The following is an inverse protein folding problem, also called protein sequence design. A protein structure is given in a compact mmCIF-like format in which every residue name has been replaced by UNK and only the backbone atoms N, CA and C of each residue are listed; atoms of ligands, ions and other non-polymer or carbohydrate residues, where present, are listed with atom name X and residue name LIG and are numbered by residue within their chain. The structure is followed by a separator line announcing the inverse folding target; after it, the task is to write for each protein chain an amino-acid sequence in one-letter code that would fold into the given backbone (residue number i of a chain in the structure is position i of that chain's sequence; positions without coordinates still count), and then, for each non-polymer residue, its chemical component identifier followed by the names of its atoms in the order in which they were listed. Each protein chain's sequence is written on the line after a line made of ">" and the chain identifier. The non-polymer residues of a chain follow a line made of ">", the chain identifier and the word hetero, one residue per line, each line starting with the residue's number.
data_IF_701457627078
#
_entry.id   IF_701457627078
#
_cell.length_a   1.000
_cell.length_b   1.000
_cell.length_c   1.000
_cell.angle_alpha   90.00
_cell.angle_beta   90.00
_cell.angle_gamma   90.00
#
_symmetry.space_group_name_H-M   'P 1'
#
loop_
_entity.id
_entity.type
_entity.pdbx_description
1 polymer ?
#
# COMPACT_ATOMS: atom_id res chain seq x y z
N UNK A 1 4.50 -12.66 5.56
CA UNK A 1 5.66 -12.97 4.58
C UNK A 1 5.46 -11.91 3.52
N UNK A 2 6.32 -11.56 2.39
CA UNK A 2 6.32 -11.23 1.56
C UNK A 2 5.65 -11.75 0.95
N UNK A 3 4.50 -11.42 -0.60
CA UNK A 3 4.20 -11.78 -0.91
C UNK A 3 4.83 -13.07 -2.22
N UNK A 4 5.72 -12.74 -2.84
CA UNK A 4 6.74 -13.55 -3.59
C UNK A 4 6.71 -14.81 -2.96
N UNK A 5 6.81 -15.02 -1.60
CA UNK A 5 7.01 -16.17 -1.26
C UNK A 5 5.64 -17.20 -1.12
N UNK A 6 4.26 -16.53 -1.13
CA UNK A 6 2.79 -17.04 -1.73
C UNK A 6 3.01 -17.25 -3.07
N UNK A 7 3.77 -16.68 -4.10
CA UNK A 7 3.95 -17.17 -5.17
C UNK A 7 4.71 -18.06 -5.37
N UNK A 8 5.98 -18.50 -5.17
CA UNK A 8 6.68 -19.34 -5.11
C UNK A 8 6.12 -20.82 -4.63
N UNK A 9 5.25 -20.70 -3.55
CA UNK A 9 4.42 -21.58 -2.92
C UNK A 9 3.17 -21.96 -4.14
N UNK A 10 2.60 -21.01 -4.16
CA UNK A 10 1.82 -21.23 -5.26
C UNK A 10 1.92 -21.98 -6.72
N UNK A 11 3.33 -21.54 -7.32
CA UNK A 11 3.97 -22.12 -8.07
C UNK A 11 4.27 -23.85 -7.79
N UNK A 12 4.48 -24.18 -6.56
CA UNK A 12 4.56 -25.08 -6.57
C UNK A 12 3.88 -26.30 -5.96
N UNK A 13 2.34 -25.86 -6.10
CA UNK A 13 1.44 -26.38 -5.87
C UNK A 13 1.22 -26.90 -4.13
N UNK A 14 1.91 -26.32 -2.82
CA UNK A 14 1.92 -26.28 -1.50
C UNK A 14 1.54 -25.48 -0.51
N UNK A 15 0.14 -24.60 -1.23
CA UNK A 15 -0.41 -24.11 -0.36
C UNK A 15 -0.68 -24.84 1.21
N UNK A 16 -1.57 -25.55 1.15
CA UNK A 16 -1.84 -26.40 2.09
C UNK A 16 -0.32 -26.61 3.13
N UNK A 17 0.48 -26.49 2.77
CA UNK A 17 1.74 -26.62 3.44
C UNK A 17 2.12 -25.36 3.72
N UNK A 18 1.61 -23.90 3.23
CA UNK A 18 2.35 -23.00 3.79
C UNK A 18 1.73 -22.44 4.74
N UNK A 19 -0.04 -22.80 4.80
CA UNK A 19 -1.13 -22.46 6.00
C UNK A 19 -0.47 -23.20 7.26
N UNK A 20 -0.28 -24.66 6.83
CA UNK A 20 0.49 -25.32 8.33
C UNK A 20 1.38 -24.67 8.83
N UNK A 21 2.76 -23.87 7.44
CA UNK A 21 3.68 -23.18 8.04
C UNK A 21 3.79 -22.58 8.73
N UNK A 22 2.70 -20.75 8.34
CA UNK A 22 2.46 -19.51 8.89
C UNK A 22 1.94 -20.12 10.20
N UNK A 23 1.17 -21.15 10.61
CA UNK A 23 0.16 -21.76 11.69
C UNK A 23 1.48 -21.73 12.67
N UNK A 24 2.09 -23.05 12.11
CA UNK A 24 3.56 -23.61 13.21
C UNK A 24 4.31 -21.94 13.73
N UNK A 25 4.22 -21.20 12.60
CA UNK A 25 5.54 -20.25 13.00
C UNK A 25 4.74 -19.23 13.76
N UNK A 26 3.39 -19.11 13.56
CA UNK A 26 2.27 -17.74 14.42
C UNK A 26 2.62 -16.75 13.45
N UNK A 27 2.47 -17.00 12.52
CA UNK A 27 2.51 -15.45 11.55
C UNK A 27 1.06 -15.05 11.96
N UNK A 28 1.21 -13.75 11.89
CA UNK A 28 -0.79 -12.91 11.90
C UNK A 28 -1.29 -12.57 11.03
N UNK A 29 -0.18 -12.01 9.59
CA UNK A 29 -0.55 -11.37 8.97
C UNK A 29 0.36 -12.21 7.68
N UNK A 30 -0.54 -12.32 6.68
CA UNK A 30 0.48 -12.79 5.06
C UNK A 30 -0.14 -12.04 4.04
N UNK A 31 0.86 -11.78 3.24
CA UNK A 31 0.61 -11.09 1.66
C UNK A 31 0.10 -12.34 0.43
N UNK A 32 -0.84 -11.63 -0.18
CA UNK A 32 -1.20 -12.40 -0.98
C UNK A 32 -1.08 -11.20 -2.52
N UNK A 33 -0.14 -11.71 -3.37
CA UNK A 33 0.61 -10.81 -4.58
C UNK A 33 0.37 -12.20 -5.59
N UNK A 34 0.18 -11.29 -7.12
CA UNK A 34 0.27 -12.30 -8.60
C UNK A 34 1.67 -11.21 -9.07
N UNK A 35 2.66 -10.64 -8.48
CA UNK A 35 3.05 -9.53 -9.00
C UNK A 35 4.33 -9.91 -10.52
N UNK A 36 4.73 -11.34 -9.87
CA UNK A 36 5.53 -12.58 -10.51
C UNK A 36 5.04 -13.28 -11.51
N UNK A 37 4.46 -13.95 -10.84
CA UNK A 37 2.83 -15.19 -11.19
C UNK A 37 2.02 -14.68 -11.82
N UNK A 38 2.08 -15.31 -13.26
CA UNK A 38 -0.08 -15.08 -13.74
C UNK A 38 -0.57 -15.94 -13.08
N UNK A 39 -1.31 -15.40 -11.88
CA UNK A 39 -2.55 -16.17 -11.04
C UNK A 39 -3.85 -15.98 -11.51
N UNK A 40 -4.33 -16.34 -12.04
CA UNK A 40 -5.86 -15.95 -12.28
C UNK A 40 -6.84 -15.11 -11.42
N UNK A 41 -7.43 -14.13 -11.79
CA UNK A 41 -7.99 -13.15 -10.85
C UNK A 41 -9.03 -13.73 -10.03
N UNK A 42 -10.28 -14.58 -10.36
CA UNK A 42 -10.95 -15.62 -9.79
C UNK A 42 -9.82 -16.35 -8.58
N UNK A 43 -8.92 -16.49 -8.79
CA UNK A 43 -8.15 -17.44 -7.98
C UNK A 43 -7.47 -16.88 -6.91
N UNK A 44 -6.38 -15.78 -6.93
CA UNK A 44 -6.42 -15.16 -6.02
C UNK A 44 -7.55 -14.00 -5.11
N UNK A 45 -8.60 -13.96 -5.58
CA UNK A 45 -9.78 -13.80 -4.95
C UNK A 45 -10.01 -14.76 -3.76
N UNK A 46 -10.37 -16.27 -4.30
CA UNK A 46 -10.84 -17.49 -3.50
C UNK A 46 -9.58 -17.27 -2.17
N UNK A 47 -8.23 -17.15 -2.86
CA UNK A 47 -7.31 -17.19 -1.67
C UNK A 47 -7.01 -16.37 -0.52
N UNK A 48 -7.48 -14.99 -1.05
CA UNK A 48 -7.62 -13.64 -0.28
C UNK A 48 -8.82 -13.72 1.11
N UNK A 49 -9.75 -15.15 0.51
CA UNK A 49 -11.51 -15.14 1.04
C UNK A 49 -10.93 -16.28 2.19
N UNK A 50 -10.28 -17.19 1.42
CA UNK A 50 -9.48 -18.49 2.30
C UNK A 50 -8.91 -17.81 3.65
N UNK A 51 -7.97 -17.29 3.04
CA UNK A 51 -6.56 -17.05 4.60
C UNK A 51 -6.84 -16.07 5.06
N UNK A 52 -8.51 -15.05 5.10
CA UNK A 52 -8.65 -13.94 5.92
C UNK A 52 -9.52 -14.59 6.80
N UNK A 53 -9.75 -15.83 6.94
CA UNK A 53 -10.26 -16.50 8.12
C UNK A 53 -9.85 -16.79 9.02
N UNK A 54 -8.15 -16.93 8.81
CA UNK A 54 -7.05 -17.50 9.84
C UNK A 54 -5.96 -16.14 9.90
N UNK A 55 -5.94 -15.06 9.23
CA UNK A 55 -4.60 -14.47 9.06
C UNK A 55 -4.98 -12.69 8.71
N UNK A 56 -4.70 -11.79 8.99
CA UNK A 56 -4.89 -10.92 8.58
C UNK A 56 -3.98 -10.61 7.27
N UNK A 57 -5.33 -10.32 6.07
CA UNK A 57 -4.88 -10.52 4.47
C UNK A 57 -4.06 -9.21 4.23
N UNK A 58 -2.91 -8.91 3.85
CA UNK A 58 -2.22 -7.26 2.72
C UNK A 58 -2.47 -8.31 1.61
N UNK A 59 -3.15 -7.36 0.62
CA UNK A 59 -3.46 -7.99 -0.62
C UNK A 59 -2.09 -6.45 -1.48
N UNK A 60 -1.54 -7.32 -2.60
CA UNK A 60 -0.85 -6.38 -3.17
C UNK A 60 -1.23 -6.24 -4.69
N UNK A 61 -1.44 -5.31 -5.28
CA UNK A 61 -1.61 -4.75 -7.00
C UNK A 61 -0.88 -4.18 -7.02
N UNK A 62 -0.68 -4.86 -8.97
CA UNK A 62 0.88 -4.03 -9.48
C UNK A 62 1.39 -5.09 -10.32
N UNK A 63 2.67 -4.99 -10.86
CA UNK A 63 3.50 -5.98 -11.42
C UNK A 63 4.92 -5.49 -10.89
N UNK A 64 5.69 -6.75 -11.07
CA UNK A 64 7.18 -6.60 -10.79
C UNK A 64 7.77 -6.06 -12.23
N UNK A 65 7.09 -6.41 -13.53
CA UNK A 65 7.35 -6.29 -14.30
C UNK A 65 7.10 -4.51 -15.17
N UNK A 66 8.07 -3.62 -15.56
CA UNK A 66 8.27 -2.35 -15.73
C UNK A 66 7.78 -2.27 -16.66
N UNK A 67 7.88 -2.93 -17.41
CA UNK A 67 6.81 -3.18 -18.95
C UNK A 67 5.31 -3.46 -18.77
N UNK A 68 4.77 -3.73 -17.52
CA UNK A 68 3.69 -4.37 -17.68
C UNK A 68 2.59 -2.73 -17.31
N UNK A 69 2.09 -2.52 -18.14
CA UNK A 69 1.34 -1.48 -17.50
C UNK A 69 -0.45 -1.59 -17.55
N UNK A 70 -0.94 -1.55 -16.50
CA UNK A 70 -2.21 -1.72 -16.35
C UNK A 70 -2.92 -0.53 -16.21
N UNK A 71 -4.04 -0.51 -16.80
CA UNK A 71 -4.95 0.62 -16.74
C UNK A 71 -5.33 0.95 -15.44
N UNK A 72 -5.26 2.34 -14.97
CA UNK A 72 -5.55 2.74 -13.63
C UNK A 72 -7.27 2.37 -13.32
N UNK A 73 -8.31 1.99 -14.17
CA UNK A 73 -9.72 1.72 -13.83
C UNK A 73 -9.08 0.29 -13.41
N UNK A 74 -8.08 -0.46 -13.84
CA UNK A 74 -8.31 -1.95 -13.14
C UNK A 74 -7.52 -1.82 -12.00
N UNK A 75 -6.95 -0.83 -12.17
CA UNK A 75 -6.11 -0.37 -10.56
C UNK A 75 -7.36 -0.60 -9.41
N UNK A 76 -7.96 0.17 -9.41
CA UNK A 76 -9.12 0.46 -8.68
C UNK A 76 -10.32 -0.41 -8.87
N UNK A 77 -10.81 -1.16 -9.67
CA UNK A 77 -11.42 -2.35 -9.97
C UNK A 77 -10.71 -3.66 -9.12
N UNK A 78 -9.25 -4.09 -9.16
CA UNK A 78 -8.65 -4.72 -8.73
C UNK A 78 -8.68 -4.83 -7.19
N UNK A 79 -8.38 -3.91 -6.41
CA UNK A 79 -8.44 -3.04 -5.34
C UNK A 79 -10.01 -3.21 -4.42
N UNK A 80 -10.81 -3.05 -5.15
CA UNK A 80 -11.96 -3.44 -4.67
C UNK A 80 -11.99 -4.77 -4.50
N UNK A 81 -12.10 -5.34 -4.95
CA UNK A 81 -12.48 -6.64 -5.69
C UNK A 81 -11.58 -7.27 -4.38
N UNK A 82 -10.27 -6.74 -4.37
CA UNK A 82 -9.67 -8.06 -2.85
C UNK A 82 -9.97 -7.70 -1.75
N UNK A 83 -10.45 -6.20 -1.45
CA UNK A 83 -10.79 -5.12 -0.40
C UNK A 83 -12.41 -6.38 0.09
N UNK A 84 -13.23 -6.59 -1.04
CA UNK A 84 -14.22 -7.06 -1.01
C UNK A 84 -14.36 -8.54 -0.76
N UNK A 85 -12.98 -9.38 -1.47
CA UNK A 85 -12.43 -10.86 -0.94
C UNK A 85 -11.99 -11.12 0.74
N UNK A 86 -11.83 -9.66 1.76
CA UNK A 86 -11.24 -9.79 3.06
C UNK A 86 -10.04 -9.45 2.95
N UNK A 87 -9.35 -8.81 2.16
CA UNK A 87 -8.19 -8.21 2.68
C UNK A 87 -7.79 -7.20 4.02
N UNK A 88 -7.47 -6.92 4.57
CA UNK A 88 -7.62 -5.96 5.38
C UNK A 88 -6.82 -4.60 4.67
N UNK A 89 -6.19 -4.60 4.36
CA UNK A 89 -5.78 -3.08 2.97
C UNK A 89 -4.96 -3.87 1.72
N UNK A 90 -4.82 -3.51 0.75
CA UNK A 90 -4.49 -3.55 -0.61
C UNK A 90 -3.17 -2.72 -0.54
N UNK A 91 -1.92 -3.36 -0.63
CA UNK A 91 -0.68 -2.07 -0.98
C UNK A 91 -0.67 -2.06 -2.66
N UNK A 92 -0.02 -1.05 -3.01
CA UNK A 92 -0.20 -0.16 -4.04
C UNK A 92 1.28 -0.44 -4.60
N UNK A 93 1.65 -1.54 -5.05
CA UNK A 93 3.30 -1.97 -5.45
C UNK A 93 4.15 -1.02 -6.31
N UNK A 94 5.11 -0.76 -6.10
CA UNK A 94 6.30 0.36 -5.91
C UNK A 94 7.57 -0.19 -6.83
N UNK A 95 7.43 -1.89 -5.85
CA UNK A 95 8.72 -2.19 -5.61
C UNK A 95 10.08 -1.45 -4.89
N UNK A 96 10.93 -2.18 -4.46
CA UNK A 96 12.20 -1.95 -3.32
C UNK A 96 12.61 -0.59 -3.96
N UNK A 97 13.13 -0.23 -5.37
CA UNK A 97 13.72 0.51 -6.07
C UNK A 97 12.43 1.48 -6.30
N UNK A 98 11.69 1.80 -6.25
CA UNK A 98 10.49 2.52 -6.57
C UNK A 98 10.31 2.91 -7.99
N UNK A 99 10.53 1.43 -9.24
CA UNK A 99 10.47 2.16 -10.60
C UNK A 99 9.37 1.31 -11.11
N UNK A 100 8.44 0.84 -10.67
CA UNK A 100 7.56 -0.02 -11.47
C UNK A 100 6.18 0.24 -10.46
N UNK A 101 4.86 -0.31 -11.21
CA UNK A 101 3.68 -0.04 -10.15
C UNK A 101 3.61 1.31 -10.58
N UNK A 102 2.74 2.32 -9.32
CA UNK A 102 2.81 3.05 -9.36
C UNK A 102 3.90 4.50 -9.06
N UNK A 103 4.94 3.89 -10.00
CA UNK A 103 6.13 4.70 -10.55
C UNK A 103 6.11 4.41 -12.05
N UNK A 104 6.72 5.47 -12.65
CA UNK A 104 7.52 4.96 -14.01
C UNK A 104 8.97 4.33 -13.87
N UNK A 105 9.21 3.96 -14.94
CA UNK A 105 10.65 3.12 -14.76
C UNK A 105 11.82 4.11 -14.28
N UNK A 106 11.60 5.58 -14.30
CA UNK A 106 12.54 6.65 -14.07
C UNK A 106 12.04 7.02 -12.16
N UNK A 107 11.38 6.99 -11.93
CA UNK A 107 11.20 6.87 -10.52
C UNK A 107 10.14 8.05 -10.30
N UNK A 108 9.81 8.29 -11.10
CA UNK A 108 8.85 9.28 -11.30
C UNK A 108 7.02 8.86 -11.04
N UNK A 109 6.82 9.15 -9.92
CA UNK A 109 5.25 8.88 -9.34
C UNK A 109 4.31 9.21 -10.92
N UNK A 110 3.22 8.13 -10.74
CA UNK A 110 2.42 8.34 -11.45
C UNK A 110 1.20 9.13 -10.80
N UNK A 111 1.42 10.68 -10.79
CA UNK A 111 0.19 10.69 -9.56
C UNK A 111 -1.07 10.62 -10.26
N UNK A 112 -1.42 10.74 -11.76
CA UNK A 112 -2.82 10.37 -12.22
C UNK A 112 -3.28 9.06 -11.57
N UNK A 113 -2.31 8.13 -11.44
CA UNK A 113 -2.87 6.66 -11.06
C UNK A 113 -3.08 7.08 -9.60
N UNK A 114 -2.18 7.35 -8.77
CA UNK A 114 -2.91 7.94 -7.71
C UNK A 114 -3.99 8.50 -7.51
N UNK A 115 -4.60 9.41 -7.86
CA UNK A 115 -5.68 10.47 -7.41
C UNK A 115 -6.59 9.21 -8.11
N UNK A 116 -6.18 9.27 -9.00
CA UNK A 116 -7.68 7.86 -9.62
C UNK A 116 -7.91 6.30 -8.81
N UNK A 117 -7.46 6.49 -7.91
CA UNK A 117 -7.37 5.27 -6.78
C UNK A 117 -7.95 5.79 -5.59
N UNK A 118 -7.23 7.27 -4.76
CA UNK A 118 -7.64 8.00 -3.76
C UNK A 118 -9.36 8.78 -4.04
N UNK A 119 -9.33 8.68 -5.35
CA UNK A 119 -11.22 8.85 -5.57
C UNK A 119 -12.19 8.17 -5.43
N UNK A 120 -11.61 6.51 -5.19
CA UNK A 120 -12.44 5.75 -5.01
C UNK A 120 -12.21 4.74 -4.07
N UNK A 121 -11.28 4.68 -3.25
CA UNK A 121 -10.70 4.11 -2.35
C UNK A 121 -9.96 4.61 -1.07
N UNK A 122 -10.31 4.62 0.18
CA UNK A 122 -10.15 5.36 1.40
C UNK A 122 -8.61 5.03 1.47
N UNK A 123 -7.42 6.02 1.57
CA UNK A 123 -6.10 5.79 1.44
C UNK A 123 -6.00 4.85 3.00
N UNK A 124 -7.10 5.51 3.78
CA UNK A 124 -6.69 4.39 5.16
C UNK A 124 -6.95 2.88 5.09
N UNK A 125 -7.22 2.42 3.72
CA UNK A 125 -7.72 0.63 3.04
C UNK A 125 -6.53 0.65 2.74
N UNK A 126 -5.81 1.14 2.22
CA UNK A 126 -4.36 0.93 1.04
C UNK A 126 -3.48 1.26 1.95
N UNK A 127 -2.33 0.82 1.33
CA UNK A 127 -0.90 0.79 1.95
C UNK A 127 0.07 1.39 0.75
N UNK A 128 0.85 2.58 0.47
CA UNK A 128 1.16 2.75 -1.01
C UNK A 128 3.03 2.34 -0.23
N UNK A 129 3.70 1.53 -1.50
CA UNK A 129 4.72 1.73 -1.35
C UNK A 129 5.86 2.96 -1.37
N UNK A 130 6.49 3.34 -0.61
CA UNK A 130 7.55 4.36 -0.70
C UNK A 130 8.66 4.29 -0.32
N UNK A 131 9.73 3.31 -1.15
CA UNK A 131 10.90 3.02 -0.80
C UNK A 131 11.71 4.29 -0.53
N UNK A 132 12.13 5.62 -1.27
CA UNK A 132 12.60 6.96 -0.76
C UNK A 132 12.13 7.90 -0.45
N UNK A 133 12.82 8.69 0.33
CA UNK A 133 12.59 9.75 1.08
C UNK A 133 11.59 10.58 0.41
N UNK A 134 11.66 11.01 -1.06
CA UNK A 134 10.81 12.06 -1.54
C UNK A 134 9.66 11.34 -1.75
N UNK A 135 9.43 10.12 -1.97
CA UNK A 135 8.06 9.39 -1.99
C UNK A 135 7.06 9.70 -0.61
N UNK A 136 8.10 8.96 0.56
CA UNK A 136 7.48 9.50 1.12
C UNK A 136 7.23 10.41 2.31
N UNK A 137 7.66 11.48 1.63
CA UNK A 137 7.19 13.01 1.66
C UNK A 137 6.44 13.60 0.78
N UNK A 138 6.08 13.32 -0.45
CA UNK A 138 5.15 13.26 -0.83
C UNK A 138 3.84 12.95 -0.17
N UNK A 139 3.79 11.40 0.09
CA UNK A 139 2.36 11.04 0.12
C UNK A 139 2.15 11.41 1.60
N UNK A 140 2.87 11.82 2.59
CA UNK A 140 2.80 12.75 3.62
C UNK A 140 2.35 13.90 3.41
N UNK A 141 2.62 14.96 2.64
CA UNK A 141 1.63 15.76 2.12
C UNK A 141 0.80 15.58 1.23
N UNK A 142 0.41 15.26 0.91
CA UNK A 142 -0.52 14.77 0.04
C UNK A 142 -1.69 14.18 0.79
N UNK A 143 -1.42 13.01 1.62
CA UNK A 143 -2.86 12.75 2.24
C UNK A 143 -2.74 12.82 3.67
N UNK A 144 -1.51 13.49 4.26
CA UNK A 144 -1.69 13.74 5.29
C UNK A 144 -0.67 12.87 6.28
N UNK A 145 -0.35 12.93 7.34
CA UNK A 145 0.55 12.62 8.38
C UNK A 145 0.08 10.78 8.55
N UNK A 146 -1.33 10.80 8.52
CA UNK A 146 -2.06 9.14 8.52
C UNK A 146 -1.83 8.41 7.76
N UNK A 147 -1.29 8.71 6.47
CA UNK A 147 -1.32 7.67 5.23
C UNK A 147 -0.47 6.53 5.60
N UNK A 148 -0.66 5.54 5.03
CA UNK A 148 -0.41 4.37 5.16
C UNK A 148 1.01 4.23 4.15
N UNK A 149 2.20 3.93 4.67
CA UNK A 149 3.49 3.31 3.97
C UNK A 149 3.77 2.28 4.01
N UNK A 150 4.21 1.78 2.82
CA UNK A 150 4.75 0.45 3.09
C UNK A 150 6.76 0.14 2.86
N UNK A 151 6.97 -0.31 2.50
CA UNK A 151 8.30 -0.71 1.69
C UNK A 151 9.57 0.00 2.42
N UNK A 152 9.35 0.63 3.43
CA UNK A 152 10.16 1.74 4.64
C UNK A 152 11.51 0.67 4.55
N UNK A 153 12.92 1.81 3.95
CA UNK A 153 14.64 1.07 4.89
C UNK A 153 14.30 1.52 5.74
N UNK A 154 14.52 0.10 7.06
CA UNK A 154 14.39 0.02 8.63
C UNK A 154 15.34 0.66 9.31
N UNK A 155 16.48 1.95 8.39
CA UNK A 155 16.86 2.94 8.89
C UNK A 155 16.47 4.43 8.67
N UNK A 156 15.37 4.29 7.78
CA UNK A 156 14.51 5.55 7.39
C UNK A 156 13.28 5.72 8.37
N UNK A 157 13.26 4.74 9.33
CA UNK A 157 12.00 4.48 10.07
C UNK A 157 12.00 5.70 10.83
N UNK A 158 12.55 6.43 11.70
CA UNK A 158 13.15 7.87 12.42
C UNK A 158 13.03 9.09 11.63
N UNK A 159 13.27 8.76 10.15
CA UNK A 159 13.22 10.04 9.38
C UNK A 159 11.92 10.13 8.87
N UNK A 160 11.04 8.91 8.58
CA UNK A 160 9.73 9.31 7.98
C UNK A 160 8.82 9.39 9.47
N UNK A 161 9.06 9.21 10.43
CA UNK A 161 8.23 9.82 11.28
C UNK A 161 8.58 11.53 11.95
N UNK A 162 9.84 11.99 11.03
CA UNK A 162 9.85 13.63 11.49
C UNK A 162 8.99 14.13 10.26
N UNK A 163 8.94 13.06 8.91
CA UNK A 163 8.20 13.76 8.13
C UNK A 163 6.59 13.96 8.24
N UNK A 164 6.51 12.52 9.20
CA UNK A 164 4.45 12.79 9.75
C UNK A 164 4.30 13.77 10.89
N UNK A 165 5.78 14.28 11.51
CA UNK A 165 5.68 15.47 12.56
C UNK A 165 6.08 16.81 12.39
N UNK A 166 6.32 17.11 10.25
CA UNK A 166 6.60 17.98 10.36
C UNK A 166 8.20 18.91 10.59
N UNK A 167 9.04 17.52 11.80
CA UNK A 167 9.81 18.26 11.32
C UNK A 167 11.43 18.11 10.87
N UNK A 168 10.91 17.91 9.62
CA UNK A 168 11.55 18.24 8.35
C UNK A 168 10.97 18.96 7.56
N UNK A 169 12.12 20.10 6.77
CA UNK A 169 11.72 21.07 5.58
C UNK A 169 11.26 20.73 4.71
N UNK A 170 10.70 19.21 4.27
CA UNK A 170 10.09 19.13 3.29
C UNK A 170 8.41 18.64 3.79
N UNK A 171 8.55 18.62 5.06
CA UNK A 171 6.51 18.61 5.23
C UNK A 171 6.95 20.13 6.37
N UNK A 172 7.44 20.38 6.71
CA UNK A 172 7.39 21.55 7.82
C UNK A 172 5.95 22.35 7.88
N UNK A 173 5.67 23.21 6.40
CA UNK A 173 4.31 24.18 5.88
C UNK A 173 3.30 23.08 6.10
N UNK A 174 3.53 22.04 5.46
CA UNK A 174 1.43 21.88 5.15
C UNK A 174 1.40 20.53 6.29
N UNK A 175 2.44 20.32 7.24
CA UNK A 175 2.21 18.90 8.60
C UNK A 175 2.24 20.20 9.78
N UNK A 176 3.33 21.36 10.49
CA UNK A 176 3.23 21.09 11.44
C UNK A 176 3.08 22.47 11.32
N UNK A 177 3.16 23.43 10.25
CA UNK A 177 2.43 25.07 10.83
C UNK A 177 1.37 25.26 9.78
N UNK A 178 0.99 24.21 9.37
CA UNK A 178 -0.74 24.56 8.73
C UNK A 178 -1.68 25.20 9.85
N UNK A 179 -1.58 26.50 9.57
CA UNK A 179 -3.03 26.90 10.35
C UNK A 179 -4.15 26.32 10.40
N UNK A 180 -4.67 26.28 11.43
CA UNK A 180 -5.74 25.43 11.85
C UNK A 180 -6.60 26.33 10.91
N UNK A 181 -7.73 25.28 10.06
CA UNK A 181 -8.82 25.69 9.84
C UNK A 181 -9.72 25.32 10.53
N UNK A 182 -9.94 25.64 11.95
CA UNK A 182 -10.71 25.81 12.88
C UNK A 182 -11.22 26.87 13.08
N UNK A 183 -11.90 27.29 12.09
CA UNK A 183 -13.61 28.35 12.78
C UNK A 183 -14.11 28.35 14.25
N UNK A 184 -13.40 29.17 15.14
CA UNK A 184 -14.30 29.14 16.33
C UNK A 184 -15.10 30.58 15.86
N UNK A 185 -16.41 30.70 15.21
CA UNK A 185 -17.31 31.70 15.79
C UNK A 185 -16.69 32.34 16.82
N UNK A 186 -16.39 33.43 16.76
CA UNK A 186 -16.30 34.38 18.44
C UNK A 186 -18.20 34.52 18.51
N UNK A 187 -18.25 34.17 19.75
CA UNK A 187 -19.13 34.39 20.86
C UNK A 187 -19.37 35.94 20.39
N UNK A 188 -20.52 36.35 20.51
CA UNK A 188 -21.07 37.95 20.38
C UNK A 188 -20.77 38.24 21.63
N UNK A 189 -19.96 38.84 22.78
CA UNK A 189 -20.41 39.68 23.89
C UNK A 189 -21.59 40.44 23.75
N UNK A 190 -22.45 40.32 24.63
CA UNK A 190 -24.10 40.89 24.53
C UNK A 190 -24.94 40.08 23.99
#
# INVERSE_FOLDING_TARGET
>A
CGGTLFEAVYGQDKMDDFKRWLEHYRFSHVEISDGTLDIPREQKLEFIADFSRDFVVLSEVGSKDSEVNIAPYLWVQWMREELDAGAWKVIAEGREAGTAGIYRPTGELRTGLVDEIEHSISFHDLIWETPTKSSQAWFVRHFGPEVNLGNIPPDEVIALETLRLGLRADTLKEVLLREGTHGSPASPLL
#
